data_IF_643280172033
#
_entry.id   IF_643280172033
#
_cell.length_a   1.000
_cell.length_b   1.000
_cell.length_c   1.000
_cell.angle_alpha   90.00
_cell.angle_beta   90.00
_cell.angle_gamma   90.00
#
_symmetry.space_group_name_H-M   'P 1'
#
loop_
_entity.id
_entity.type
_entity.pdbx_description
1 polymer ?
#
# COMPACT_ATOMS: atom_id res chain seq x y z
N UNK A 1 -14.30 -5.83 11.53
CA UNK A 1 -12.50 -6.29 11.04
C UNK A 1 -12.68 -7.24 10.36
N UNK A 2 -12.35 -7.42 9.49
CA UNK A 2 -12.81 -8.58 8.60
C UNK A 2 -11.35 -9.60 8.64
N UNK A 3 -11.36 -10.49 9.68
CA UNK A 3 -10.10 -11.43 9.52
C UNK A 3 -11.27 -12.80 8.98
N UNK A 4 -10.53 -12.78 7.51
CA UNK A 4 -10.35 -13.75 6.73
C UNK A 4 -10.48 -14.93 7.49
N UNK A 5 -11.87 -15.57 7.08
CA UNK A 5 -12.11 -17.14 8.09
C UNK A 5 -11.39 -18.41 6.94
N UNK A 6 -11.27 -17.86 5.75
CA UNK A 6 -10.65 -19.07 5.09
C UNK A 6 -9.81 -18.62 3.83
N UNK A 7 -8.82 -19.23 3.45
CA UNK A 7 -7.62 -19.18 2.29
C UNK A 7 -8.44 -19.05 1.12
N UNK A 8 -10.02 -19.29 0.98
CA UNK A 8 -10.62 -18.90 -0.13
C UNK A 8 -11.44 -17.59 -0.37
N UNK A 9 -12.08 -17.46 1.14
CA UNK A 9 -11.99 -15.69 1.54
C UNK A 9 -11.15 -14.81 1.27
N UNK A 10 -10.10 -14.84 1.01
CA UNK A 10 -8.71 -13.84 1.10
C UNK A 10 -8.24 -13.77 -0.58
N UNK A 11 -8.71 -15.39 -0.94
CA UNK A 11 -8.21 -15.09 -2.83
C UNK A 11 -9.93 -14.27 -3.32
N UNK A 12 -10.87 -14.50 -2.98
CA UNK A 12 -11.88 -13.87 -3.58
C UNK A 12 -12.07 -12.40 -3.32
N UNK A 13 -11.68 -12.15 -1.91
CA UNK A 13 -11.48 -10.62 -2.05
C UNK A 13 -10.14 -9.94 -2.76
N UNK A 14 -9.17 -10.81 -2.87
CA UNK A 14 -8.17 -10.05 -4.01
C UNK A 14 -8.52 -10.16 -5.09
N UNK A 15 -9.46 -10.80 -5.71
CA UNK A 15 -9.55 -11.01 -6.86
C UNK A 15 -10.78 -9.64 -7.40
N UNK A 16 -11.74 -10.04 -6.90
CA UNK A 16 -13.26 -8.91 -6.26
C UNK A 16 -12.93 -7.82 -6.31
N UNK A 17 -11.88 -7.36 -5.77
CA UNK A 17 -11.67 -5.83 -5.47
C UNK A 17 -11.65 -5.45 -6.65
N UNK A 18 -12.15 -3.66 -6.35
CA UNK A 18 -12.83 -3.11 -8.12
C UNK A 18 -11.32 -2.62 -8.68
N UNK A 19 -10.17 -2.61 -7.92
CA UNK A 19 -9.06 -2.61 -8.83
C UNK A 19 -8.12 -4.35 -8.23
N UNK A 20 -7.98 -5.24 -9.01
CA UNK A 20 -7.32 -6.71 -8.27
C UNK A 20 -6.18 -5.94 -7.61
N UNK A 21 -6.11 -6.38 -6.33
CA UNK A 21 -4.93 -6.00 -5.48
C UNK A 21 -3.90 -7.03 -5.90
N UNK A 22 -2.58 -6.48 -5.75
CA UNK A 22 -1.43 -6.95 -6.46
C UNK A 22 -0.69 -7.61 -5.26
N UNK A 23 -0.73 -6.62 -4.14
CA UNK A 23 -0.43 -6.80 -2.83
C UNK A 23 -1.30 -6.65 -1.24
N UNK A 24 -0.89 -7.39 -0.46
CA UNK A 24 -1.52 -6.81 0.83
C UNK A 24 -0.96 -6.87 1.93
N UNK A 25 -0.90 -5.37 2.86
CA UNK A 25 -1.04 -6.00 4.22
C UNK A 25 -2.06 -5.68 5.16
N UNK A 26 -2.19 -6.79 5.70
CA UNK A 26 -3.52 -6.91 7.16
C UNK A 26 -3.35 -6.50 8.17
N UNK A 27 -3.73 -5.47 8.69
CA UNK A 27 -2.75 -5.04 10.40
C UNK A 27 -3.24 -5.96 11.33
N UNK A 28 -4.81 -6.42 11.23
CA UNK A 28 -5.36 -7.12 12.22
C UNK A 28 -5.04 -8.41 12.01
N UNK A 29 -4.25 -9.31 11.34
CA UNK A 29 -3.66 -10.37 11.31
C UNK A 29 -2.03 -10.43 10.87
N UNK A 30 -1.61 -9.26 11.20
CA UNK A 30 -0.12 -9.02 10.52
C UNK A 30 0.28 -9.17 9.39
N UNK A 31 -0.31 -9.98 8.61
CA UNK A 31 0.39 -10.70 7.76
C UNK A 31 0.24 -10.02 6.58
N UNK A 32 1.26 -10.15 5.69
CA UNK A 32 1.56 -9.53 4.25
C UNK A 32 1.23 -11.01 3.19
N UNK A 33 0.52 -10.42 2.10
CA UNK A 33 -0.22 -11.00 0.92
C UNK A 33 0.55 -10.97 -0.07
N UNK A 34 1.25 -11.29 -0.65
CA UNK A 34 1.83 -11.09 -2.09
C UNK A 34 1.01 -12.33 -3.47
N UNK A 35 1.51 -12.04 -4.14
CA UNK A 35 0.96 -12.83 -5.85
C UNK A 35 2.15 -13.46 -5.87
N UNK A 36 2.04 -14.43 -6.64
CA UNK A 36 3.44 -15.48 -7.50
C UNK A 36 3.90 -14.51 -7.91
N UNK A 37 3.69 -13.82 -9.25
CA UNK A 37 4.10 -12.73 -9.92
C UNK A 37 4.46 -11.09 -9.17
N UNK A 38 4.73 -11.31 -7.91
CA UNK A 38 4.70 -9.93 -7.01
C UNK A 38 6.18 -9.17 -7.47
N UNK A 39 6.11 -7.76 -7.91
CA UNK A 39 7.69 -7.07 -8.14
C UNK A 39 8.03 -6.47 -7.12
N UNK A 40 9.57 -6.31 -6.99
CA UNK A 40 10.11 -6.06 -5.93
C UNK A 40 9.42 -4.91 -5.03
N UNK A 41 8.92 -3.55 -5.92
CA UNK A 41 8.25 -2.47 -5.41
C UNK A 41 7.37 -2.72 -4.58
N UNK A 42 6.49 -3.80 -5.15
CA UNK A 42 5.21 -4.57 -4.22
C UNK A 42 4.82 -4.76 -3.02
N UNK A 43 6.50 -5.70 -2.82
CA UNK A 43 6.44 -6.64 -1.92
C UNK A 43 7.16 -5.43 -0.67
N UNK A 44 8.39 -4.48 -1.46
CA UNK A 44 8.45 -3.74 -0.30
C UNK A 44 7.31 -2.24 -0.23
N UNK A 45 6.43 -1.82 -0.98
CA UNK A 45 5.28 -1.13 -0.24
C UNK A 45 4.96 -2.14 0.88
N UNK A 46 4.15 -3.07 0.59
CA UNK A 46 3.31 -3.90 1.72
C UNK A 46 4.33 -3.51 2.88
N UNK A 47 5.70 -3.81 2.83
CA UNK A 47 6.63 -4.25 4.07
C UNK A 47 6.60 -2.79 4.77
N UNK A 48 6.58 -1.30 4.06
CA UNK A 48 6.46 -0.31 4.24
C UNK A 48 5.07 0.06 5.13
N UNK A 49 4.17 -0.74 4.83
CA UNK A 49 2.87 -0.56 5.65
C UNK A 49 3.23 -1.40 7.35
N UNK A 50 3.83 -2.49 7.08
CA UNK A 50 4.10 -3.28 8.42
C UNK A 50 5.27 -2.78 8.83
N UNK A 51 6.15 -1.78 8.71
CA UNK A 51 6.89 -1.35 9.17
C UNK A 51 6.47 0.32 10.12
N UNK A 52 5.43 0.62 9.07
CA UNK A 52 4.85 1.48 9.67
C UNK A 52 3.47 1.22 11.21
N UNK A 53 2.97 0.01 10.50
CA UNK A 53 2.30 -0.35 11.66
C UNK A 53 3.17 -0.88 13.01
N UNK A 54 4.47 -1.28 12.90
CA UNK A 54 5.26 -1.54 14.08
C UNK A 54 5.86 -0.36 14.20
N UNK A 55 6.03 1.06 13.78
CA UNK A 55 6.35 2.22 14.28
C UNK A 55 5.55 2.82 15.36
N UNK A 56 4.31 2.55 14.99
CA UNK A 56 3.34 3.74 15.46
C UNK A 56 2.12 2.56 16.47
N UNK A 57 2.33 1.27 16.18
CA UNK A 57 1.65 0.47 17.03
C UNK A 57 0.02 0.49 16.31
N UNK A 58 -0.38 -0.30 16.96
CA UNK A 58 -2.04 -1.17 15.99
C UNK A 58 -2.84 0.16 16.68
N UNK A 59 -3.17 0.58 17.81
CA UNK A 59 -4.05 1.79 17.75
C UNK A 59 -4.06 3.12 17.05
N UNK A 60 -2.73 3.60 17.10
CA UNK A 60 -2.54 4.70 16.05
C UNK A 60 -2.77 4.11 14.80
N UNK A 61 -1.82 3.27 13.95
CA UNK A 61 -1.93 2.83 12.66
C UNK A 61 -3.71 2.51 12.75
N UNK A 62 -5.04 1.69 13.28
CA UNK A 62 -6.16 2.17 12.66
C UNK A 62 -6.55 3.27 12.59
N UNK A 63 -6.62 4.22 13.65
CA UNK A 63 -6.95 5.82 13.17
C UNK A 63 -6.39 6.54 12.14
N UNK A 64 -5.16 5.71 11.60
CA UNK A 64 -4.79 6.99 10.30
C UNK A 64 -5.66 6.78 9.02
N UNK A 65 -6.07 7.91 8.43
CA UNK A 65 -6.48 7.29 7.07
C UNK A 65 -5.78 6.42 5.58
N UNK A 66 -6.25 5.91 4.87
CA UNK A 66 -6.19 5.56 4.51
C UNK A 66 -4.76 6.40 3.27
N UNK A 67 -5.09 7.69 2.81
CA UNK A 67 -4.03 8.86 2.59
C UNK A 67 -2.84 8.67 3.24
N UNK A 68 -2.92 8.77 4.75
CA UNK A 68 -1.66 9.40 5.73
C UNK A 68 -0.96 7.72 5.59
N UNK A 69 -1.37 6.50 5.77
CA UNK A 69 -0.73 5.42 5.45
C UNK A 69 0.09 4.98 4.02
N UNK A 70 -0.94 5.42 2.69
CA UNK A 70 -0.02 5.01 1.40
C UNK A 70 0.87 6.46 1.56
N UNK A 71 0.53 7.90 1.77
CA UNK A 71 1.17 8.77 1.81
C UNK A 71 2.94 8.10 2.64
N UNK A 72 2.69 7.69 3.91
CA UNK A 72 4.38 7.05 4.38
C UNK A 72 4.59 5.98 3.45
N UNK A 73 4.16 5.05 2.73
CA UNK A 73 4.73 4.23 1.51
C UNK A 73 5.49 5.13 0.42
N UNK A 74 4.81 5.83 -0.08
CA UNK A 74 5.04 6.66 -1.01
C UNK A 74 6.58 7.01 -0.48
N UNK A 75 6.61 7.91 0.71
CA UNK A 75 7.96 8.55 0.82
C UNK A 75 9.02 7.37 1.58
N UNK A 76 8.94 6.56 1.69
CA UNK A 76 9.69 5.40 1.68
C UNK A 76 10.27 5.14 0.02
N UNK A 77 9.01 4.86 -0.48
CA UNK A 77 9.76 4.54 -2.42
C UNK A 77 10.88 5.58 -2.70
N UNK A 78 10.45 6.96 -2.50
CA UNK A 78 11.39 8.08 -2.53
C UNK A 78 12.55 8.34 -2.42
N UNK A 79 12.20 7.78 -1.02
CA UNK A 79 13.76 7.87 -0.26
C UNK A 79 14.45 7.07 -0.87
N UNK A 80 14.01 5.61 -1.06
CA UNK A 80 14.73 4.61 -1.58
C UNK A 80 14.77 4.35 -3.36
N UNK A 81 14.38 5.62 -3.88
CA UNK A 81 14.38 5.92 -5.32
C UNK A 81 15.83 5.45 -6.06
N UNK A 82 17.01 5.39 -5.55
CA UNK A 82 17.86 4.63 -6.37
C UNK A 82 17.67 3.09 -7.13
N UNK A 83 16.77 2.28 -6.07
CA UNK A 83 16.70 0.93 -6.57
C UNK A 83 15.76 0.84 -7.54
N UNK A 84 14.85 1.73 -7.59
CA UNK A 84 13.41 1.35 -8.78
C UNK A 84 13.76 2.56 -10.07
N UNK A 85 13.10 1.62 -10.97
CA UNK A 85 13.20 2.40 -12.30
C UNK A 85 12.60 3.35 -12.54
N UNK A 86 12.36 4.53 -13.63
CA UNK A 86 11.82 5.34 -13.60
C UNK A 86 10.25 5.04 -13.59
N UNK A 87 9.99 4.16 -14.53
CA UNK A 87 8.63 3.59 -14.95
C UNK A 87 7.94 3.40 -13.18
N UNK A 88 8.74 2.32 -12.15
CA UNK A 88 8.00 2.10 -11.01
C UNK A 88 7.85 3.45 -10.15
N UNK A 89 8.62 4.42 -10.35
CA UNK A 89 8.55 5.58 -9.85
C UNK A 89 7.75 6.71 -10.09
N UNK A 90 7.58 6.50 -10.95
CA UNK A 90 5.92 6.82 -12.58
C UNK A 90 4.61 6.58 -11.66
N UNK A 91 4.58 5.23 -11.64
CA UNK A 91 3.09 4.37 -11.34
C UNK A 91 2.99 4.72 -9.84
N UNK A 92 4.47 4.38 -9.05
CA UNK A 92 4.18 4.70 -7.64
C UNK A 92 3.24 6.16 -7.19
N UNK A 93 4.41 7.52 -7.66
CA UNK A 93 3.44 8.66 -8.05
C UNK A 93 1.96 9.04 -8.44
N UNK A 94 1.34 8.87 -9.50
CA UNK A 94 0.88 8.19 -10.47
C UNK A 94 -0.54 7.32 -9.43
N UNK A 95 -0.26 6.30 -8.46
CA UNK A 95 -0.75 5.79 -7.43
C UNK A 95 -0.89 6.73 -6.06
N UNK A 96 -0.02 7.39 -5.88
CA UNK A 96 -0.51 8.38 -4.40
C UNK A 96 -1.45 9.51 -5.26
N UNK A 97 -0.79 9.42 -6.12
CA UNK A 97 -2.01 11.21 -6.67
C UNK A 97 -2.99 10.90 -6.89
N UNK A 98 -3.45 9.54 -7.77
CA UNK A 98 -4.85 9.29 -7.28
C UNK A 98 -5.53 9.20 -6.01
N UNK A 99 -4.52 8.69 -5.36
CA UNK A 99 -5.89 8.66 -3.98
C UNK A 99 -5.96 10.55 -3.23
N UNK A 100 -5.08 10.99 -3.75
CA UNK A 100 -4.86 12.20 -3.24
C UNK A 100 -6.49 13.16 -4.45
N UNK A 101 -6.23 12.61 -5.07
CA UNK A 101 -7.38 13.33 -6.16
C UNK A 101 -8.54 12.96 -6.10
N UNK A 102 -8.48 11.64 -6.24
CA UNK A 102 -9.82 11.22 -6.57
C UNK A 102 -10.79 10.72 -4.62
N UNK A 103 -10.07 10.66 -3.95
CA UNK A 103 -10.55 9.67 -2.40
C UNK A 103 -10.56 11.33 -1.60
N UNK A 104 -9.73 12.14 -1.68
CA UNK A 104 -9.59 13.16 -1.47
C UNK A 104 -9.61 14.74 -1.58
N UNK A 105 -10.14 14.81 -2.69
CA UNK A 105 -10.06 16.35 -3.38
C UNK A 105 -8.40 17.20 -3.93
N UNK A 106 -7.59 16.56 -3.21
CA UNK A 106 -6.70 17.19 -2.80
C UNK A 106 -5.49 17.41 -4.62
N UNK A 107 -4.61 18.74 -4.72
CA UNK A 107 -3.90 18.34 -5.55
C UNK A 107 -2.64 17.82 -5.95
N UNK A 108 -2.37 17.45 -7.57
CA UNK A 108 -1.40 16.18 -7.42
C UNK A 108 0.07 16.76 -6.63
N UNK A 109 0.91 15.62 -6.18
CA UNK A 109 2.11 15.79 -5.93
C UNK A 109 2.87 15.78 -7.18
N UNK A 110 3.79 17.21 -7.69
CA UNK A 110 4.71 17.37 -8.24
C UNK A 110 6.39 17.14 -8.01
N UNK A 111 6.99 16.26 -8.53
CA UNK A 111 8.27 16.19 -8.32
C UNK A 111 9.16 16.64 -9.08
N UNK A 112 10.22 17.55 -8.53
CA UNK A 112 10.87 18.63 -9.45
C UNK A 112 12.39 17.62 -9.38
#
# INVERSE_FOLDING_TARGET
MDQFKSFGELILFMKTSKTPKVGMFHAGTQQMILNKNCTEIVAFHELCHLKHFEEVGEIAYQGFSRLDKEMYVWKQILSNRGKWTKAELKDSLDYINRIRTEEYGLKPLIIK
#
